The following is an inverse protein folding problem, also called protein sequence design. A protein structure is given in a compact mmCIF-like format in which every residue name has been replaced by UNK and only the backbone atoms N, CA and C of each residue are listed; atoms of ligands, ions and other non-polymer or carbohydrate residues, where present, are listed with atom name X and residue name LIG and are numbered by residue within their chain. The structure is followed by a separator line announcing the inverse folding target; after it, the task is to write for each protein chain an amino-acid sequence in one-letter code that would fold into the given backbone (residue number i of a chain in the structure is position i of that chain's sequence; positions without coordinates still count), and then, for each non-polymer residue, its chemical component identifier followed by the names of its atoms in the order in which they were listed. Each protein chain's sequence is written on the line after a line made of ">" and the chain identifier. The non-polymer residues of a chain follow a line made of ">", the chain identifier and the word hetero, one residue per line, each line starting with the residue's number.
data_IF_011118194427
#
_entry.id   IF_011118194427
#
_cell.length_a   1.000
_cell.length_b   1.000
_cell.length_c   1.000
_cell.angle_alpha   90.00
_cell.angle_beta   90.00
_cell.angle_gamma   90.00
#
_symmetry.space_group_name_H-M   'P 1'
#
loop_
_entity.id
_entity.type
_entity.pdbx_description
1 polymer ?
#
# COMPACT_ATOMS: atom_id res chain seq x y z
N UNK A 1 -4.07 -64.49 -39.12
CA UNK A 1 -3.69 -63.58 -38.02
C UNK A 1 -3.64 -62.35 -38.93
N UNK A 2 -4.38 -61.11 -38.97
CA UNK A 2 -4.31 -59.68 -39.02
C UNK A 2 -5.08 -58.78 -38.35
N UNK A 3 -4.54 -58.67 -37.05
CA UNK A 3 -4.90 -57.20 -35.73
C UNK A 3 -5.22 -55.99 -36.85
N UNK A 4 -6.53 -55.77 -36.91
CA UNK A 4 -7.44 -54.29 -37.18
C UNK A 4 -7.33 -53.62 -35.91
N UNK A 5 -5.98 -52.98 -36.10
CA UNK A 5 -6.09 -51.85 -34.48
C UNK A 5 -6.87 -50.96 -35.17
N UNK A 6 -8.36 -50.29 -34.43
CA UNK A 6 -9.23 -49.46 -34.36
C UNK A 6 -8.05 -48.55 -33.55
N UNK A 7 -7.40 -47.72 -34.44
CA UNK A 7 -6.79 -46.21 -33.93
C UNK A 7 -7.99 -45.56 -33.57
N UNK A 8 -8.02 -45.40 -32.34
CA UNK A 8 -8.72 -44.77 -31.42
C UNK A 8 -8.20 -43.05 -31.91
N UNK A 9 -8.80 -42.47 -32.74
CA UNK A 9 -8.68 -40.85 -32.84
C UNK A 9 -9.58 -40.65 -31.83
N UNK A 10 -9.15 -40.06 -30.87
CA UNK A 10 -9.62 -39.29 -30.10
C UNK A 10 -9.62 -37.68 -30.03
N UNK A 11 -10.35 -37.69 -31.15
CA UNK A 11 -10.04 -35.83 -31.93
C UNK A 11 -10.76 -34.72 -30.83
N UNK A 12 -9.57 -34.23 -30.17
CA UNK A 12 -10.22 -32.85 -29.47
C UNK A 12 -11.52 -32.72 -28.99
N UNK A 13 -11.56 -32.54 -27.81
CA UNK A 13 -12.47 -32.10 -27.30
C UNK A 13 -11.92 -30.60 -27.63
N UNK A 14 -12.53 -29.90 -28.54
CA UNK A 14 -12.07 -28.42 -28.82
C UNK A 14 -12.19 -27.76 -27.08
N UNK A 15 -11.50 -27.08 -26.39
CA UNK A 15 -11.48 -25.61 -25.76
C UNK A 15 -11.89 -25.11 -26.33
N UNK A 16 -13.63 -24.93 -26.47
CA UNK A 16 -14.12 -24.12 -26.88
C UNK A 16 -13.68 -22.70 -26.62
N UNK A 17 -13.22 -21.43 -27.00
CA UNK A 17 -12.76 -20.33 -26.91
C UNK A 17 -13.87 -19.50 -26.01
N UNK A 18 -13.38 -19.35 -24.95
CA UNK A 18 -14.56 -18.98 -23.73
C UNK A 18 -14.37 -17.63 -23.50
N UNK A 19 -14.60 -16.57 -22.93
CA UNK A 19 -14.57 -15.49 -22.06
C UNK A 19 -13.84 -16.09 -21.05
N UNK A 20 -12.84 -16.03 -20.58
CA UNK A 20 -11.47 -16.03 -19.26
C UNK A 20 -12.20 -15.96 -18.30
N UNK A 21 -12.45 -16.48 -16.95
CA UNK A 21 -12.45 -15.64 -15.65
C UNK A 21 -11.27 -15.27 -15.40
N UNK A 22 -10.87 -13.73 -15.76
CA UNK A 22 -9.79 -12.83 -15.70
C UNK A 22 -10.06 -11.66 -16.46
N UNK A 23 -9.57 -10.34 -15.87
CA UNK A 23 -9.88 -9.14 -15.50
C UNK A 23 -9.27 -8.63 -17.17
N UNK A 24 -10.55 -7.94 -17.32
CA UNK A 24 -9.90 -7.65 -19.12
C UNK A 24 -8.91 -6.70 -18.94
N UNK A 25 -7.98 -6.72 -18.67
CA UNK A 25 -6.65 -5.63 -18.98
C UNK A 25 -5.38 -6.33 -19.12
N UNK A 26 -4.08 -5.73 -19.58
CA UNK A 26 -3.24 -5.96 -20.09
C UNK A 26 -2.57 -5.10 -19.78
N UNK A 27 -1.37 -4.83 -19.25
CA UNK A 27 -0.08 -4.39 -18.97
C UNK A 27 1.12 -4.55 -19.25
N UNK A 28 1.71 -3.45 -19.46
CA UNK A 28 3.07 -3.16 -20.07
C UNK A 28 4.12 -2.15 -19.54
N UNK A 29 5.08 -2.78 -19.64
CA UNK A 29 6.53 -1.32 -19.20
C UNK A 29 7.23 -0.96 -20.12
N UNK A 30 7.10 -0.49 -21.66
CA UNK A 30 7.88 -0.05 -22.34
C UNK A 30 9.19 0.97 -22.16
N UNK A 31 9.97 0.58 -22.91
CA UNK A 31 10.82 1.68 -22.35
C UNK A 31 11.44 1.97 -23.77
N UNK A 32 10.79 3.16 -24.65
CA UNK A 32 11.22 3.83 -25.50
C UNK A 32 10.30 3.21 -26.97
N UNK A 33 9.72 2.26 -26.91
CA UNK A 33 8.92 1.46 -27.58
C UNK A 33 7.49 2.07 -28.09
N UNK A 34 7.04 1.42 -29.25
CA UNK A 34 6.15 2.00 -30.28
C UNK A 34 4.95 0.90 -30.10
N UNK A 35 5.16 -0.38 -29.64
CA UNK A 35 4.33 -1.53 -30.30
C UNK A 35 4.76 -2.55 -30.95
N UNK A 36 4.02 -3.18 -31.42
CA UNK A 36 2.69 -3.62 -31.15
C UNK A 36 2.62 -3.99 -29.94
N UNK A 37 1.64 -3.61 -29.02
CA UNK A 37 1.42 -4.05 -27.55
C UNK A 37 0.12 -4.92 -27.70
N UNK A 38 0.22 -6.34 -27.30
CA UNK A 38 -1.25 -7.39 -27.76
C UNK A 38 -2.29 -6.73 -27.08
N UNK A 39 -3.28 -6.57 -27.49
CA UNK A 39 -4.66 -6.95 -26.53
C UNK A 39 -4.81 -8.28 -26.41
N UNK A 40 -4.42 -8.52 -24.61
CA UNK A 40 -4.65 -9.83 -24.23
C UNK A 40 -6.26 -10.26 -23.80
N UNK A 41 -6.99 -9.85 -24.25
CA UNK A 41 -8.66 -10.14 -24.47
C UNK A 41 -9.65 -10.09 -25.75
N UNK A 42 -10.10 -10.79 -25.95
CA UNK A 42 -11.21 -10.39 -26.91
C UNK A 42 -11.99 -8.96 -27.20
N UNK A 43 -11.78 -8.60 -28.06
CA UNK A 43 -12.49 -7.22 -28.70
C UNK A 43 -13.65 -7.26 -29.62
N UNK A 44 -14.97 -6.88 -29.09
CA UNK A 44 -15.96 -6.10 -29.70
C UNK A 44 -16.26 -5.20 -30.50
N UNK A 45 -14.99 -4.20 -31.20
CA UNK A 45 -15.34 -3.39 -32.05
C UNK A 45 -14.02 -2.75 -32.32
N UNK A 46 -13.95 -3.22 -34.01
CA UNK A 46 -12.85 -3.17 -34.18
C UNK A 46 -12.07 -1.59 -34.48
N UNK A 47 -12.50 -0.61 -34.34
CA UNK A 47 -12.35 0.82 -34.24
C UNK A 47 -11.95 0.78 -32.53
N UNK A 48 -11.70 0.36 -31.46
CA UNK A 48 -11.22 0.59 -30.11
C UNK A 48 -11.96 0.91 -29.20
N UNK A 49 -13.29 2.05 -29.89
CA UNK A 49 -13.83 1.96 -29.00
C UNK A 49 -14.49 1.92 -27.60
N UNK A 50 -14.27 0.63 -27.65
CA UNK A 50 -14.30 -0.47 -26.49
C UNK A 50 -13.00 -0.17 -25.89
N UNK A 51 -11.53 0.13 -25.56
CA UNK A 51 -10.97 0.25 -24.81
C UNK A 51 -10.18 1.61 -24.18
N UNK A 52 -9.63 1.30 -23.06
CA UNK A 52 -9.22 2.10 -22.46
C UNK A 52 -7.73 2.35 -22.37
N UNK A 53 -7.13 3.05 -22.66
CA UNK A 53 -5.26 2.99 -22.99
C UNK A 53 -5.10 4.01 -22.11
N UNK A 54 -4.70 3.87 -21.08
CA UNK A 54 -3.47 4.96 -20.09
C UNK A 54 -2.05 4.69 -20.09
N UNK A 55 -1.19 5.72 -20.12
CA UNK A 55 0.28 5.56 -20.07
C UNK A 55 0.38 6.43 -18.17
N UNK A 56 1.53 5.86 -17.20
CA UNK A 56 1.18 6.29 -16.23
C UNK A 56 0.05 7.00 -15.41
N UNK A 57 -1.15 6.06 -15.66
CA UNK A 57 -2.14 6.87 -15.31
C UNK A 57 -2.78 7.46 -15.91
N UNK A 58 -2.11 8.28 -16.98
CA UNK A 58 -3.08 9.78 -17.96
C UNK A 58 -3.96 8.48 -19.71
N UNK A 59 -4.63 9.06 -19.68
CA UNK A 59 -5.49 8.14 -20.94
C UNK A 59 -5.01 9.14 -21.90
N UNK A 60 -4.68 8.13 -22.99
CA UNK A 60 -4.46 7.91 -24.16
C UNK A 60 -4.81 8.14 -25.36
N UNK A 61 -5.60 9.49 -25.94
CA UNK A 61 -6.46 9.77 -26.86
C UNK A 61 -5.73 10.01 -28.35
N UNK A 62 -6.41 9.59 -29.01
CA UNK A 62 -5.65 10.18 -30.83
C UNK A 62 -3.91 10.16 -31.24
N UNK A 63 -3.30 9.40 -29.94
CA UNK A 63 -1.91 9.14 -30.51
C UNK A 63 -1.25 7.87 -30.65
N UNK A 64 -2.62 6.78 -30.62
CA UNK A 64 -2.30 4.83 -30.65
C UNK A 64 -3.20 4.64 -31.99
N UNK A 65 -3.29 3.65 -32.56
CA UNK A 65 -3.82 2.66 -33.15
C UNK A 65 -4.24 1.76 -33.20
N UNK A 66 -5.39 1.03 -33.59
CA UNK A 66 -5.50 -0.61 -33.03
C UNK A 66 -5.75 -0.94 -34.41
N UNK A 67 -4.87 -2.05 -34.34
CA UNK A 67 -4.78 -3.18 -35.63
C UNK A 67 -5.70 -4.43 -35.32
N UNK A 68 -6.58 -4.83 -35.92
CA UNK A 68 -7.69 -6.50 -35.68
C UNK A 68 -7.25 -7.19 -36.59
N UNK A 69 -7.27 -8.30 -35.97
CA UNK A 69 -7.66 -9.34 -36.80
C UNK A 69 -8.25 -10.22 -36.38
N UNK A 70 -9.90 -10.95 -37.13
CA UNK A 70 -11.12 -11.80 -36.56
C UNK A 70 -10.24 -12.87 -35.08
N UNK A 71 -10.52 -13.03 -34.25
CA UNK A 71 -10.67 -13.79 -33.21
C UNK A 71 -10.66 -15.16 -34.17
N UNK A 72 -9.80 -16.02 -34.76
CA UNK A 72 -9.97 -17.45 -35.44
C UNK A 72 -10.22 -18.73 -34.38
N UNK A 73 -11.42 -19.35 -34.87
CA UNK A 73 -11.44 -20.52 -33.78
C UNK A 73 -12.59 -19.98 -32.46
N UNK A 74 -12.98 -18.64 -32.28
CA UNK A 74 -13.57 -18.48 -31.62
C UNK A 74 -15.26 -17.79 -31.65
N UNK A 75 -15.99 -18.54 -31.25
CA UNK A 75 -17.61 -18.81 -31.83
C UNK A 75 -18.31 -17.11 -30.93
N UNK A 76 -18.57 -16.56 -32.14
CA UNK A 76 -18.60 -14.83 -32.08
C UNK A 76 -17.98 -14.03 -33.46
N UNK A 77 -16.74 -15.16 -34.13
CA UNK A 77 -15.93 -14.35 -35.39
C UNK A 77 -17.43 -14.69 -36.44
N UNK A 78 -17.10 -13.60 -37.46
CA UNK A 78 -15.66 -12.73 -37.38
C UNK A 78 -16.24 -11.07 -36.72
N UNK A 79 -16.87 -11.24 -35.93
CA UNK A 79 -17.25 -9.80 -35.15
C UNK A 79 -16.84 -10.36 -33.79
N UNK A 80 -15.42 -10.35 -33.62
CA UNK A 80 -14.54 -10.92 -32.50
C UNK A 80 -13.79 -10.80 -32.71
N UNK A 81 -12.59 -9.88 -32.30
CA UNK A 81 -11.44 -9.94 -32.98
C UNK A 81 -10.21 -10.17 -31.54
N UNK A 82 -8.91 -10.24 -31.81
CA UNK A 82 -8.18 -10.17 -31.23
C UNK A 82 -7.25 -8.58 -31.64
N UNK A 83 -6.25 -7.98 -31.23
CA UNK A 83 -5.68 -6.97 -31.53
C UNK A 83 -4.26 -6.10 -31.41
N UNK A 84 -4.09 -5.53 -31.79
CA UNK A 84 -2.70 -4.95 -31.22
C UNK A 84 -2.54 -3.05 -31.51
N UNK A 85 -1.99 -2.38 -30.29
CA UNK A 85 -1.87 -1.43 -30.02
C UNK A 85 -0.68 -0.67 -30.85
N UNK A 86 -0.47 0.22 -31.47
CA UNK A 86 0.75 0.96 -31.82
C UNK A 86 0.76 2.20 -31.84
N UNK A 87 1.48 2.73 -30.96
CA UNK A 87 1.73 4.54 -30.78
C UNK A 87 2.41 5.17 -32.02
N UNK A 88 1.84 6.43 -31.76
CA UNK A 88 2.27 7.51 -33.52
C UNK A 88 4.10 7.53 -32.55
N UNK A 89 4.21 7.67 -31.72
CA UNK A 89 5.77 7.82 -31.02
C UNK A 89 6.24 7.07 -29.87
N UNK A 90 7.64 6.78 -29.77
CA UNK A 90 8.19 5.60 -28.72
C UNK A 90 7.43 6.23 -27.42
N UNK A 91 6.76 5.62 -26.41
CA UNK A 91 6.39 5.75 -25.18
C UNK A 91 6.98 5.26 -24.04
N UNK A 92 7.30 5.40 -22.91
CA UNK A 92 7.91 5.07 -21.48
C UNK A 92 7.45 5.01 -20.82
N UNK A 93 7.08 3.74 -19.76
CA UNK A 93 6.08 4.37 -18.48
C UNK A 93 5.24 2.56 -18.72
N UNK A 94 4.28 3.10 -17.44
CA UNK A 94 3.47 1.86 -17.08
C UNK A 94 2.11 1.65 -18.28
N UNK A 95 2.27 1.43 -19.28
CA UNK A 95 1.03 1.08 -20.31
C UNK A 95 -0.04 0.28 -19.40
N UNK A 96 -0.91 0.65 -19.51
CA UNK A 96 -2.24 -0.01 -19.24
C UNK A 96 -3.28 -0.25 -20.47
N UNK A 97 -3.90 -1.42 -20.80
CA UNK A 97 -4.95 -1.39 -21.84
C UNK A 97 -5.94 -2.03 -21.15
N UNK A 98 -7.45 -1.98 -21.03
CA UNK A 98 -8.06 -2.17 -20.29
C UNK A 98 -9.44 -2.16 -21.41
N UNK A 99 -10.45 -2.80 -20.74
CA UNK A 99 -11.62 -3.33 -21.41
C UNK A 99 -12.55 -2.18 -21.28
N UNK A 100 -13.33 -1.10 -21.72
CA UNK A 100 -14.27 0.18 -21.18
C UNK A 100 -15.60 -0.01 -22.42
N UNK A 101 -16.11 -0.69 -22.52
CA UNK A 101 -17.21 -0.84 -22.97
C UNK A 101 -18.29 -0.14 -22.17
N UNK A 102 -19.02 0.65 -23.05
CA UNK A 102 -20.53 1.47 -22.46
C UNK A 102 -21.58 0.12 -23.15
N UNK A 103 -22.35 -0.02 -21.41
CA UNK A 103 -23.94 -0.86 -21.96
C UNK A 103 -24.76 -0.50 -22.72
N UNK A 104 -24.40 -1.11 -23.83
CA UNK A 104 -24.75 -0.80 -25.08
C UNK A 104 -25.87 -1.94 -25.71
N UNK A 105 -27.35 -2.39 -26.57
CA UNK A 105 -27.58 -3.39 -27.40
C UNK A 105 -27.78 -2.68 -28.84
N UNK A 106 -26.75 -3.11 -29.82
CA UNK A 106 -26.52 -2.43 -30.77
C UNK A 106 -27.70 -3.72 -31.62
N UNK A 107 -27.53 -5.25 -31.68
CA UNK A 107 -27.88 -6.10 -32.10
C UNK A 107 -29.55 -6.29 -32.36
N UNK A 108 -30.48 -6.72 -33.27
CA UNK A 108 -31.84 -6.68 -33.45
C UNK A 108 -31.76 -7.95 -34.17
N UNK A 109 -32.50 -8.62 -33.58
CA UNK A 109 -33.05 -9.85 -34.57
C UNK A 109 -34.15 -10.01 -35.04
N UNK A 110 -34.28 -9.71 -36.41
CA UNK A 110 -35.57 -9.90 -36.90
C UNK A 110 -36.55 -11.42 -36.57
N UNK A 111 -37.90 -10.93 -36.70
CA UNK A 111 -38.84 -12.23 -36.24
C UNK A 111 -39.21 -12.69 -37.56
N UNK A 112 -39.25 -13.88 -37.11
CA UNK A 112 -39.91 -14.61 -38.41
C UNK A 112 -38.43 -15.50 -39.23
N UNK A 113 -37.08 -15.42 -38.32
CA UNK A 113 -36.05 -15.97 -39.05
C UNK A 113 -35.27 -16.84 -38.13
N UNK A 114 -34.15 -17.94 -39.00
CA UNK A 114 -33.88 -18.59 -37.55
C UNK A 114 -32.84 -17.64 -37.13
N UNK A 115 -32.16 -17.44 -35.64
CA UNK A 115 -30.99 -16.67 -35.36
C UNK A 115 -30.14 -17.77 -35.62
N UNK A 116 -29.21 -17.34 -35.95
CA UNK A 116 -27.67 -18.76 -36.24
C UNK A 116 -26.89 -18.54 -34.88
N UNK A 117 -26.28 -19.51 -34.37
CA UNK A 117 -25.92 -19.45 -33.18
C UNK A 117 -24.53 -18.76 -33.35
N UNK A 118 -23.77 -18.49 -34.20
CA UNK A 118 -23.02 -17.20 -34.07
C UNK A 118 -23.18 -16.15 -33.79
N UNK A 119 -24.21 -15.21 -34.40
CA UNK A 119 -24.54 -14.18 -33.75
C UNK A 119 -25.12 -14.44 -32.45
N UNK A 120 -25.89 -15.14 -32.05
CA UNK A 120 -26.01 -15.45 -30.64
C UNK A 120 -25.08 -15.75 -29.62
N UNK A 121 -23.61 -15.94 -29.88
CA UNK A 121 -22.86 -16.53 -29.46
C UNK A 121 -22.20 -15.29 -29.44
N UNK A 122 -22.08 -13.95 -30.06
CA UNK A 122 -21.75 -12.83 -30.41
C UNK A 122 -21.92 -11.91 -28.98
N UNK A 123 -23.18 -12.22 -29.61
CA UNK A 123 -24.18 -11.29 -28.37
C UNK A 123 -23.88 -11.74 -26.65
N UNK A 124 -23.75 -12.96 -26.52
CA UNK A 124 -23.41 -13.76 -24.99
C UNK A 124 -22.13 -13.51 -24.71
N UNK A 125 -21.02 -13.28 -25.73
CA UNK A 125 -20.21 -13.12 -25.24
C UNK A 125 -19.73 -11.57 -24.88
N UNK A 126 -20.56 -10.51 -25.67
CA UNK A 126 -20.47 -9.24 -25.16
C UNK A 126 -21.06 -8.63 -24.27
N UNK A 127 -22.04 -9.71 -23.70
CA UNK A 127 -23.00 -8.95 -22.33
C UNK A 127 -21.79 -9.70 -21.31
N UNK A 128 -20.91 -10.94 -21.60
CA UNK A 128 -20.30 -11.21 -20.79
C UNK A 128 -18.91 -10.69 -20.81
N UNK A 129 -18.50 -9.77 -21.52
CA UNK A 129 -17.66 -9.05 -21.40
C UNK A 129 -17.69 -7.93 -20.49
N UNK A 130 -19.12 -7.37 -20.65
CA UNK A 130 -19.62 -6.09 -20.10
C UNK A 130 -19.53 -6.50 -18.84
N UNK A 131 -20.19 -7.63 -18.40
CA UNK A 131 -20.54 -8.04 -16.78
C UNK A 131 -19.04 -8.31 -16.17
N UNK A 132 -18.00 -8.83 -16.77
CA UNK A 132 -16.67 -8.93 -16.67
C UNK A 132 -15.66 -7.41 -16.23
N UNK A 133 -15.99 -6.43 -17.09
CA UNK A 133 -15.46 -5.06 -16.65
C UNK A 133 -15.96 -4.66 -15.32
N UNK A 134 -17.46 -4.70 -15.58
CA UNK A 134 -18.57 -4.23 -14.50
C UNK A 134 -17.73 -4.84 -13.43
N UNK A 135 -17.69 -6.12 -12.76
CA UNK A 135 -16.82 -6.46 -11.70
C UNK A 135 -15.66 -6.31 -11.36
N UNK A 136 -15.19 -6.25 -12.52
CA UNK A 136 -13.35 -5.78 -12.54
C UNK A 136 -13.08 -4.32 -11.52
N UNK A 137 -14.68 -3.07 -12.37
CA UNK A 137 -14.48 -2.03 -11.44
C UNK A 137 -14.84 -2.40 -10.04
N UNK A 138 -15.98 -3.06 -9.93
CA UNK A 138 -16.61 -3.35 -8.82
C UNK A 138 -15.40 -3.41 -7.59
N UNK A 139 -14.41 -4.71 -7.70
CA UNK A 139 -13.45 -5.08 -7.26
C UNK A 139 -12.43 -4.01 -6.52
N UNK A 140 -12.25 -2.77 -7.35
CA UNK A 140 -11.13 -1.63 -7.00
C UNK A 140 -12.53 -0.60 -6.27
N UNK A 141 -13.52 -0.94 -6.11
CA UNK A 141 -14.23 0.48 -5.71
C UNK A 141 -14.71 -0.26 -4.07
N UNK A 142 -14.50 1.40 -2.88
CA UNK A 142 -14.98 1.03 -1.81
C UNK A 142 -16.20 0.48 -1.84
N UNK A 143 -16.36 -1.16 -0.73
CA UNK A 143 -17.82 -1.47 -0.52
C UNK A 143 -17.97 -1.68 0.59
N UNK A 144 -19.25 -1.52 1.12
CA UNK A 144 -19.26 -1.98 2.26
C UNK A 144 -19.86 -3.41 2.66
N UNK A 145 -19.72 -3.98 3.80
CA UNK A 145 -19.67 -5.67 4.06
C UNK A 145 -21.41 -6.07 3.26
N UNK A 146 -21.32 -7.16 3.12
CA UNK A 146 -22.65 -7.67 3.08
C UNK A 146 -23.76 -7.67 4.40
N UNK A 147 -22.90 -8.30 5.89
CA UNK A 147 -23.76 -7.90 6.96
C UNK A 147 -24.09 -7.04 7.71
N UNK A 148 -23.24 -5.95 6.91
CA UNK A 148 -24.04 -4.27 7.36
C UNK A 148 -25.38 -4.11 7.05
N UNK A 149 -26.24 -3.31 7.94
CA UNK A 149 -27.53 -2.97 7.90
C UNK A 149 -27.45 -2.15 6.56
N UNK A 150 -28.28 -1.36 5.74
CA UNK A 150 -28.10 -0.80 4.89
C UNK A 150 -27.37 0.93 5.24
N UNK A 151 -26.52 1.35 4.41
CA UNK A 151 -26.06 2.10 4.84
C UNK A 151 -26.10 2.90 3.23
N UNK A 152 -26.13 4.21 3.70
CA UNK A 152 -26.36 5.04 2.42
C UNK A 152 -24.70 5.66 2.11
N UNK A 153 -24.10 5.17 0.64
CA UNK A 153 -22.87 5.27 0.45
C UNK A 153 -22.80 6.10 -0.64
N UNK A 154 -23.65 6.92 -0.75
CA UNK A 154 -23.87 8.15 -1.67
C UNK A 154 -22.79 9.47 -0.97
N UNK A 155 -21.91 9.99 -1.87
CA UNK A 155 -21.25 10.39 -1.71
C UNK A 155 -21.25 11.81 -1.75
N UNK A 156 -21.47 12.97 -1.08
CA UNK A 156 -21.82 14.64 -1.08
C UNK A 156 -21.51 15.21 -2.41
N UNK A 157 -22.54 16.17 -2.55
CA UNK A 157 -22.11 16.63 -3.78
C UNK A 157 -20.72 17.18 -4.13
N UNK A 158 -19.94 17.55 -4.99
CA UNK A 158 -19.06 17.85 -5.16
C UNK A 158 -17.98 19.23 -4.32
N UNK A 159 -19.13 20.51 -4.31
CA UNK A 159 -18.54 21.39 -3.73
C UNK A 159 -18.78 21.40 -1.99
N UNK A 160 -19.79 20.46 -1.23
CA UNK A 160 -19.91 20.29 -0.30
C UNK A 160 -18.56 19.36 0.92
N UNK A 161 -17.72 18.42 -0.32
CA UNK A 161 -16.66 17.40 -0.33
C UNK A 161 -15.53 17.97 -0.76
N UNK A 162 -15.41 19.31 -1.17
CA UNK A 162 -14.70 20.49 -1.70
C UNK A 162 -13.70 20.35 -0.42
N UNK A 163 -12.16 19.85 -0.26
CA UNK A 163 -11.07 20.18 1.12
C UNK A 163 -11.96 19.52 2.14
N UNK A 164 -12.89 18.30 2.30
CA UNK A 164 -12.64 17.71 2.88
C UNK A 164 -12.40 16.26 3.24
N UNK A 165 -12.19 15.69 4.40
CA UNK A 165 -11.58 13.92 4.61
C UNK A 165 -12.71 13.43 5.01
N UNK A 166 -12.99 12.37 3.92
CA UNK A 166 -13.52 11.06 3.68
C UNK A 166 -13.85 10.69 5.38
N UNK A 167 -14.38 10.65 6.05
CA UNK A 167 -14.67 9.82 7.90
C UNK A 167 -15.94 8.99 7.70
N UNK A 168 -15.96 7.81 8.80
CA UNK A 168 -16.94 7.42 9.63
C UNK A 168 -17.63 8.21 10.59
N UNK A 169 -18.67 8.44 10.83
CA UNK A 169 -19.21 8.74 12.00
C UNK A 169 -19.03 7.75 13.04
N UNK A 170 -19.52 7.84 14.28
CA UNK A 170 -20.18 7.01 15.60
C UNK A 170 -20.88 5.51 15.52
N UNK A 171 -21.82 5.43 14.16
CA UNK A 171 -22.10 4.60 13.57
C UNK A 171 -22.08 3.53 12.24
N UNK A 172 -20.53 4.05 11.90
CA UNK A 172 -20.01 3.83 10.68
C UNK A 172 -20.31 4.35 9.37
N UNK A 173 -21.01 4.85 9.71
CA UNK A 173 -21.68 5.80 8.35
C UNK A 173 -20.31 6.93 7.34
N UNK A 174 -20.46 6.57 6.23
CA UNK A 174 -19.48 7.51 5.42
C UNK A 174 -20.25 8.86 5.83
N UNK A 175 -19.54 9.95 6.09
CA UNK A 175 -19.55 11.82 6.35
C UNK A 175 -18.96 12.16 5.77
N UNK A 176 -18.23 13.51 5.55
CA UNK A 176 -17.81 14.43 5.21
C UNK A 176 -17.40 15.64 6.23
N UNK A 177 -17.17 15.65 7.36
CA UNK A 177 -17.27 16.78 8.46
C UNK A 177 -15.60 17.31 8.31
N UNK A 178 -14.70 16.62 8.65
CA UNK A 178 -13.70 17.26 8.64
C UNK A 178 -12.74 17.81 7.82
N UNK A 179 -12.14 19.41 7.83
CA UNK A 179 -11.53 20.00 6.86
C UNK A 179 -9.71 19.47 6.99
N UNK A 180 -9.12 19.68 6.27
CA UNK A 180 -7.56 19.44 6.39
C UNK A 180 -6.69 20.09 7.56
N UNK A 181 -7.17 21.43 8.04
CA UNK A 181 -6.97 22.20 8.89
C UNK A 181 -7.18 21.35 10.59
N UNK A 182 -8.39 21.22 10.26
CA UNK A 182 -8.85 20.36 11.64
C UNK A 182 -8.17 19.50 12.08
N UNK A 183 -7.85 18.27 11.04
CA UNK A 183 -6.58 17.38 10.91
C UNK A 183 -4.84 17.89 11.92
N UNK A 184 -4.75 18.90 10.76
CA UNK A 184 -3.58 19.22 11.59
C UNK A 184 -3.13 19.88 13.08
N UNK A 185 -4.67 20.37 13.43
CA UNK A 185 -4.41 21.14 14.76
C UNK A 185 -4.74 19.55 15.69
N UNK A 186 -5.49 18.48 15.19
CA UNK A 186 -5.43 17.35 15.84
C UNK A 186 -3.92 16.84 16.00
N UNK A 187 -3.13 16.99 14.62
CA UNK A 187 -1.66 16.58 14.73
C UNK A 187 -0.65 17.21 15.38
N UNK A 188 -1.00 18.51 15.76
CA UNK A 188 -0.21 19.25 16.84
C UNK A 188 -0.59 19.44 17.72
N UNK A 189 -1.90 19.30 18.05
CA UNK A 189 -2.29 18.97 20.08
C UNK A 189 -1.05 17.68 20.28
N UNK A 190 -1.56 16.79 19.48
CA UNK A 190 -0.74 15.09 19.41
C UNK A 190 0.68 15.02 19.95
N UNK A 191 1.21 16.17 18.84
CA UNK A 191 2.65 16.09 19.28
C UNK A 191 3.30 17.25 20.80
N UNK A 192 2.59 18.17 20.85
CA UNK A 192 2.74 19.06 21.77
C UNK A 192 2.26 18.05 22.90
N UNK A 193 1.32 17.43 23.60
CA UNK A 193 1.14 16.38 23.98
C UNK A 193 2.39 15.34 24.41
N UNK A 194 3.08 14.87 23.37
CA UNK A 194 4.31 13.77 23.39
C UNK A 194 5.44 14.76 23.64
N UNK A 195 5.54 15.85 23.52
CA UNK A 195 6.81 16.87 23.91
C UNK A 195 6.47 16.91 25.11
N UNK A 196 5.69 17.13 25.81
CA UNK A 196 5.01 17.76 27.24
C UNK A 196 5.48 16.33 28.02
N UNK A 197 5.17 15.16 27.75
CA UNK A 197 5.27 14.13 28.69
C UNK A 197 6.55 13.89 28.23
N UNK A 198 8.05 13.99 27.02
CA UNK A 198 9.10 13.86 27.02
C UNK A 198 9.82 14.86 28.26
N UNK A 199 9.34 15.95 28.11
CA UNK A 199 9.95 17.21 29.03
C UNK A 199 9.39 16.26 30.86
N UNK A 200 8.67 15.83 31.00
CA UNK A 200 8.60 15.23 32.19
C UNK A 200 9.31 14.15 32.22
N UNK A 201 9.18 13.01 31.57
CA UNK A 201 10.25 11.99 31.70
C UNK A 201 11.63 12.39 31.99
N UNK A 202 12.31 13.81 31.29
CA UNK A 202 13.20 14.18 31.61
C UNK A 202 13.83 14.91 33.13
N UNK A 203 13.18 15.79 33.35
CA UNK A 203 12.93 16.61 34.30
C UNK A 203 12.86 15.30 35.38
N UNK A 204 12.17 14.26 35.41
CA UNK A 204 12.32 13.19 36.34
C UNK A 204 13.53 12.57 36.54
N UNK A 205 14.30 11.80 35.08
CA UNK A 205 15.65 11.76 35.14
C UNK A 205 16.51 12.26 35.63
N UNK A 206 16.35 13.63 35.51
CA UNK A 206 17.19 14.66 36.16
C UNK A 206 17.21 14.45 37.71
N UNK A 207 16.27 14.45 38.34
CA UNK A 207 15.55 14.52 40.13
C UNK A 207 16.39 13.49 40.25
N UNK A 208 16.32 12.05 39.58
CA UNK A 208 17.24 10.62 39.90
C UNK A 208 18.83 10.97 40.14
N UNK A 209 19.22 11.99 38.78
CA UNK A 209 20.53 11.63 38.39
C UNK A 209 21.35 12.72 39.69
N UNK A 210 20.54 13.98 40.19
CA UNK A 210 20.68 14.44 41.10
C UNK A 210 20.68 13.47 42.91
N UNK A 211 19.38 12.96 42.94
CA UNK A 211 19.61 11.82 44.11
C UNK A 211 20.62 10.98 44.27
N UNK A 212 21.07 10.46 42.94
CA UNK A 212 22.28 9.55 42.89
C UNK A 212 23.55 10.48 43.21
N UNK A 213 23.33 11.42 42.91
CA UNK A 213 24.96 12.10 43.28
C UNK A 213 25.32 12.84 44.58
N UNK A 214 23.78 12.76 44.95
CA UNK A 214 23.84 13.58 46.62
C UNK A 214 24.21 12.18 47.74
N UNK A 215 23.42 10.87 47.42
CA UNK A 215 23.70 9.58 47.64
C UNK A 215 25.74 9.16 47.48
N UNK A 216 26.08 9.49 46.41
CA UNK A 216 27.74 9.22 46.33
C UNK A 216 28.14 10.53 47.10
N UNK A 217 27.62 11.47 47.25
CA UNK A 217 28.94 12.45 47.57
C UNK A 217 28.71 12.54 49.83
N UNK A 218 27.56 12.06 50.08
CA UNK A 218 27.26 10.98 51.04
C UNK A 218 28.12 10.36 51.73
N UNK A 219 28.25 9.32 51.06
CA UNK A 219 29.16 7.87 50.94
C UNK A 219 30.83 8.57 51.07
N UNK A 220 31.23 9.20 50.08
CA UNK A 220 32.52 10.22 49.99
C UNK A 220 32.52 10.86 51.49
N UNK A 221 31.58 11.34 52.10
CA UNK A 221 32.03 12.44 53.32
C UNK A 221 31.90 11.00 54.34
N UNK A 222 31.11 10.10 54.30
CA UNK A 222 31.33 9.16 55.33
C UNK A 222 33.03 8.05 55.19
N UNK A 223 33.06 8.26 53.82
CA UNK A 223 34.85 7.99 53.77
C UNK A 223 36.37 8.55 54.40
N UNK A 224 35.64 9.43 53.68
CA UNK A 224 36.55 10.42 54.48
C UNK A 224 36.18 10.48 56.08
N UNK A 225 35.38 10.66 56.95
CA UNK A 225 35.29 11.04 57.84
C UNK A 225 36.14 9.66 58.77
N UNK A 226 35.61 8.57 57.93
CA UNK A 226 36.39 7.22 58.55
C UNK A 226 38.06 7.06 58.64
N UNK A 227 38.04 8.33 57.59
CA UNK A 227 39.73 8.28 57.29
C UNK A 227 40.55 8.60 58.26
N UNK A 228 39.43 10.16 58.63
CA UNK A 228 40.36 10.93 59.37
C UNK A 228 40.12 10.34 61.17
N UNK A 229 39.09 9.87 61.32
CA UNK A 229 38.59 9.15 62.61
C UNK A 229 39.96 7.95 63.10
N UNK A 230 40.49 7.32 61.93
CA UNK A 230 41.67 6.49 61.78
C UNK A 230 43.16 6.79 62.40
N UNK A 231 43.25 7.86 61.09
CA UNK A 231 44.44 8.50 61.42
C UNK A 231 44.69 9.38 62.82
N UNK A 232 43.27 10.48 63.69
CA UNK A 232 43.62 10.78 64.64
C UNK A 232 43.70 9.32 65.24
N UNK A 233 43.37 8.59 65.55
CA UNK A 233 43.41 7.44 66.61
C UNK A 233 44.88 6.79 66.33
N UNK A 234 45.22 6.69 65.22
CA UNK A 234 46.90 6.13 65.02
C UNK A 234 47.61 6.97 65.71
N UNK A 235 47.73 9.02 65.68
CA UNK A 235 48.47 9.82 66.31
C UNK A 235 48.31 10.05 67.86
N UNK A 236 47.12 9.44 68.69
CA UNK A 236 46.71 9.19 69.87
C UNK A 236 47.60 8.82 70.79
N UNK A 237 48.37 7.31 69.87
CA UNK A 237 48.81 6.55 70.35
C UNK A 237 50.25 6.40 69.94
N UNK A 238 50.83 7.48 69.12
CA UNK A 238 52.24 7.30 69.06
C UNK A 238 52.59 8.50 70.31
N UNK A 239 52.09 8.69 71.30
CA UNK A 239 53.51 9.95 71.63
C UNK A 239 53.58 9.22 73.10
N UNK A 240 53.88 8.18 73.31
CA UNK A 240 54.67 7.43 74.14
C UNK A 240 55.98 7.12 73.95
N UNK A 241 56.76 7.37 72.71
CA UNK A 241 58.02 6.88 72.32
C UNK A 241 59.15 7.69 72.48
N UNK A 242 59.47 8.83 72.46
CA UNK A 242 59.97 9.25 72.51
C UNK A 242 61.26 9.49 74.24
N UNK A 243 61.28 8.23 74.03
CA UNK A 243 62.06 8.15 75.61
C UNK A 243 63.67 8.93 75.18
N UNK A 244 63.79 9.38 76.14
CA UNK A 244 64.69 10.37 77.15
C UNK A 244 66.33 9.76 76.26
N UNK A 245 66.78 10.98 75.90
CA UNK A 245 68.39 10.95 76.03
C UNK A 245 69.14 12.40 76.63
N UNK A 246 69.33 12.51 77.51
CA UNK A 246 69.91 13.76 78.12
C UNK A 246 70.24 15.08 78.44
N UNK A 247 69.66 15.82 79.27
CA UNK A 247 70.07 16.53 79.43
C UNK A 247 72.19 16.61 79.90
N UNK A 248 72.11 17.28 79.19
CA UNK A 248 73.81 17.34 79.64
C UNK A 248 73.45 18.17 80.90
N UNK A 249 74.26 17.81 81.88
CA UNK A 249 74.79 18.60 83.23
C UNK A 249 76.17 19.28 83.00
N UNK A 250 76.22 20.35 83.14
CA UNK A 250 77.42 20.78 82.92
C UNK A 250 78.01 20.85 84.28
N UNK A 251 79.54 21.01 84.61
CA UNK A 251 80.38 21.14 85.59
C UNK A 251 80.79 22.55 86.15
N UNK A 252 80.32 23.04 86.69
CA UNK A 252 81.34 24.21 87.03
C UNK A 252 81.74 24.30 88.20
N UNK A 253 83.14 23.63 88.36
CA UNK A 253 84.35 23.87 88.94
C UNK A 253 85.28 23.69 87.96
N UNK A 254 86.36 24.46 87.65
CA UNK A 254 86.38 26.10 87.73
C UNK A 254 86.49 26.80 86.39
#
# INVERSE_FOLDING_TARGET
>A
MRGRLLSRTLALMSTQPNILDADRLTTYTPNNAVGPFDVGFPIFDSTGADLSVTLDGIEQTGNWSLTTAPFSGYWGAPNTYTGTITFTAPVTGMLVIEGNRSPRRISQYAEGRGLPARDQNTELNILTAGVREIWQRLKRTLTAPASDAPIDMTLPGKAARANRVLEFDAQGRPITTRGFADVEALTNEAKGARDAAQSYAGETLGYRNQAEGHKNAAQAAELSAAAYATAVGAQIFDFSLDSDLALNIYDWSA
#
